data_IF_566063869083
#
_entry.id   IF_566063869083
#
_cell.length_a   1.000
_cell.length_b   1.000
_cell.length_c   1.000
_cell.angle_alpha   90.00
_cell.angle_beta   90.00
_cell.angle_gamma   90.00
#
_symmetry.space_group_name_H-M   'P 1'
#
loop_
_entity.id
_entity.type
_entity.pdbx_description
1 polymer ?
#
# COMPACT_ATOMS: atom_id res chain seq x y z
N UNK A 1 61.59 4.73 51.66
CA UNK A 1 60.17 4.23 51.25
C UNK A 1 58.58 4.82 50.74
N UNK A 2 58.31 5.16 49.69
CA UNK A 2 57.50 5.71 49.14
C UNK A 2 56.96 4.61 48.60
N UNK A 3 55.27 4.52 49.44
CA UNK A 3 54.49 3.58 48.60
C UNK A 3 53.23 4.19 47.64
N UNK A 4 53.24 3.87 46.55
CA UNK A 4 52.05 4.53 45.73
C UNK A 4 51.11 4.27 46.02
N UNK A 5 49.55 4.45 46.05
CA UNK A 5 48.50 3.66 46.23
C UNK A 5 47.75 4.23 44.77
N UNK A 6 47.49 3.24 44.25
CA UNK A 6 46.96 3.30 42.56
C UNK A 6 45.11 3.12 42.52
N UNK A 7 44.90 4.26 42.75
CA UNK A 7 43.19 4.13 42.79
C UNK A 7 42.84 3.79 41.52
N UNK A 8 41.58 3.25 41.39
CA UNK A 8 41.20 2.70 40.20
C UNK A 8 39.52 3.15 39.96
N UNK A 9 39.03 3.88 39.33
CA UNK A 9 38.42 4.85 39.00
C UNK A 9 37.32 3.51 37.71
N UNK A 10 37.14 2.92 38.27
CA UNK A 10 35.80 2.29 37.98
C UNK A 10 34.62 3.69 37.54
N UNK A 11 34.23 3.46 35.68
CA UNK A 11 33.29 4.40 35.37
C UNK A 11 31.94 3.58 34.82
N UNK A 12 31.27 3.61 35.72
CA UNK A 12 30.25 2.91 35.13
C UNK A 12 29.45 3.57 34.51
N UNK A 13 29.81 3.18 32.62
CA UNK A 13 28.89 3.25 31.72
C UNK A 13 27.42 3.18 31.82
N UNK A 14 26.84 4.20 32.21
CA UNK A 14 25.21 4.44 31.84
C UNK A 14 24.75 4.15 30.73
N UNK A 15 23.95 2.51 29.96
CA UNK A 15 23.90 2.56 28.77
C UNK A 15 22.45 3.36 28.86
N UNK A 16 22.37 4.86 28.70
CA UNK A 16 21.08 4.76 28.03
C UNK A 16 19.99 4.15 27.06
N UNK A 17 19.14 3.07 27.51
CA UNK A 17 18.24 2.36 26.49
C UNK A 17 17.22 3.48 26.29
N UNK A 18 17.30 3.96 24.82
CA UNK A 18 16.36 4.78 24.03
C UNK A 18 15.41 4.11 24.20
N UNK A 19 13.84 5.07 24.77
CA UNK A 19 12.80 3.93 24.48
C UNK A 19 12.60 3.76 23.28
N UNK A 20 11.81 3.05 22.90
CA UNK A 20 11.39 2.37 21.73
C UNK A 20 10.21 3.04 21.24
N UNK A 21 10.22 4.13 20.08
CA UNK A 21 8.89 4.35 20.15
C UNK A 21 7.98 3.71 19.91
N UNK A 22 6.99 4.45 20.86
CA UNK A 22 5.32 3.78 20.35
C UNK A 22 4.94 3.79 19.27
N UNK A 23 4.86 2.31 19.12
CA UNK A 23 4.14 2.21 17.10
C UNK A 23 2.91 2.71 17.53
N UNK A 24 2.67 3.20 16.41
CA UNK A 24 1.07 3.08 16.14
C UNK A 24 -0.16 2.53 15.80
N UNK A 25 -1.16 2.68 16.71
CA UNK A 25 -2.17 1.35 16.73
C UNK A 25 -2.28 0.70 15.79
N UNK A 26 -2.22 -0.80 15.54
CA UNK A 26 -2.99 -1.48 14.62
C UNK A 26 -4.23 -1.99 14.42
N UNK A 27 -4.43 -1.99 13.29
CA UNK A 27 -6.01 -2.12 12.44
C UNK A 27 -6.44 -3.25 12.22
N UNK A 28 -7.48 -3.83 11.99
CA UNK A 28 -7.87 -5.16 11.54
C UNK A 28 -8.88 -4.78 10.39
N UNK A 29 -8.19 -4.89 9.33
CA UNK A 29 -9.52 -4.90 8.33
C UNK A 29 -10.21 -5.97 8.56
N UNK A 30 -11.61 -5.38 8.01
CA UNK A 30 -12.93 -6.21 7.44
C UNK A 30 -12.84 -6.20 6.33
N UNK A 31 -12.41 -7.77 5.88
CA UNK A 31 -12.40 -8.51 3.92
C UNK A 31 -14.09 -7.95 3.33
N UNK A 32 -14.60 -8.21 4.20
CA UNK A 32 -16.26 -7.97 3.30
C UNK A 32 -16.99 -6.61 3.60
N UNK A 33 -16.61 -6.01 3.99
CA UNK A 33 -16.70 -4.39 3.98
C UNK A 33 -15.39 -3.61 2.87
N UNK A 34 -14.90 -4.29 3.09
CA UNK A 34 -13.50 -3.51 2.21
C UNK A 34 -13.92 -3.63 0.70
N UNK A 35 -12.66 -2.48 -0.06
CA UNK A 35 -13.11 -2.72 -1.95
C UNK A 35 -11.66 -2.55 -2.05
N UNK A 36 -10.91 -2.87 -3.33
CA UNK A 36 -10.14 -2.50 -3.62
C UNK A 36 -10.41 -2.64 -5.51
N UNK A 37 -10.10 -1.58 -6.19
CA UNK A 37 -11.09 -0.90 -7.29
C UNK A 37 -9.94 -0.72 -8.17
N UNK A 38 -10.03 -0.57 -9.70
CA UNK A 38 -9.17 0.04 -10.63
C UNK A 38 -10.28 0.91 -11.37
N UNK A 39 -10.15 1.44 -12.09
CA UNK A 39 -10.61 2.62 -13.61
C UNK A 39 -9.43 2.57 -14.76
N UNK A 40 -9.77 1.76 -15.67
CA UNK A 40 -8.76 2.22 -16.84
C UNK A 40 -9.49 2.75 -18.11
N UNK A 41 -8.65 2.76 -19.30
CA UNK A 41 -9.24 3.42 -20.60
C UNK A 41 -9.28 2.48 -21.76
N UNK A 42 -10.40 1.68 -22.05
CA UNK A 42 -10.49 1.34 -23.36
C UNK A 42 -10.78 1.97 -24.78
N UNK A 43 -9.79 2.60 -25.59
CA UNK A 43 -9.83 3.32 -26.49
C UNK A 43 -10.69 5.00 -26.18
N UNK A 44 -11.68 5.21 -25.96
CA UNK A 44 -12.21 6.55 -24.50
C UNK A 44 -12.75 5.55 -23.88
N UNK A 45 -13.26 4.59 -23.84
CA UNK A 45 -14.29 3.81 -22.59
C UNK A 45 -13.99 3.37 -21.39
N UNK A 46 -14.43 4.12 -20.27
CA UNK A 46 -13.89 3.71 -19.11
C UNK A 46 -14.39 1.93 -19.16
N UNK A 47 -13.13 1.27 -18.52
CA UNK A 47 -13.44 0.31 -17.95
C UNK A 47 -12.67 -0.83 -16.53
N UNK A 48 -14.17 -0.89 -15.50
CA UNK A 48 -13.89 -0.80 -14.03
C UNK A 48 -13.47 -2.77 -14.16
N UNK A 49 -12.87 -2.84 -12.78
CA UNK A 49 -12.22 -3.88 -12.53
C UNK A 49 -11.95 -3.91 -10.98
N UNK A 50 -11.65 -4.58 -10.28
CA UNK A 50 -11.39 -5.26 -8.73
C UNK A 50 -10.42 -6.50 -8.37
N UNK A 51 -10.30 -6.29 -7.52
CA UNK A 51 -9.55 -7.57 -7.25
C UNK A 51 -10.29 -7.82 -5.40
N UNK A 52 -10.60 -9.17 -5.75
CA UNK A 52 -11.55 -9.87 -4.31
C UNK A 52 -10.63 -10.08 -3.33
N UNK A 53 -9.55 -10.62 -3.33
CA UNK A 53 -8.58 -10.70 -2.39
C UNK A 53 -7.89 -10.02 -2.06
N UNK A 54 -7.53 -9.44 -0.70
CA UNK A 54 -6.24 -8.88 -0.86
C UNK A 54 -6.37 -8.33 0.71
N UNK A 55 -5.20 -8.76 1.50
CA UNK A 55 -5.07 -7.80 2.67
C UNK A 55 -4.18 -6.75 3.32
N UNK A 56 -4.45 -5.94 4.49
CA UNK A 56 -3.96 -4.58 4.94
C UNK A 56 -3.44 -4.95 6.21
N UNK A 57 -1.95 -5.13 6.24
CA UNK A 57 -1.66 -4.34 7.67
C UNK A 57 -0.98 -3.10 7.86
N UNK A 58 -1.96 -2.54 8.54
CA UNK A 58 -1.74 -1.20 9.05
C UNK A 58 -1.69 -0.76 10.27
N UNK A 59 -1.35 0.62 10.54
CA UNK A 59 -0.51 0.87 11.73
C UNK A 59 -1.16 2.28 11.77
N UNK A 60 -2.03 2.86 12.04
CA UNK A 60 -2.14 4.67 11.96
C UNK A 60 -2.71 5.06 13.27
N UNK A 61 -2.03 5.89 13.61
CA UNK A 61 -2.79 7.58 14.35
C UNK A 61 -2.71 8.69 13.94
N UNK A 62 -4.00 9.54 13.93
CA UNK A 62 -4.17 11.32 13.33
C UNK A 62 -2.74 11.73 13.65
N UNK A 63 -2.35 11.38 15.62
CA UNK A 63 -1.56 11.98 16.04
C UNK A 63 -0.20 11.40 16.03
N UNK A 64 -0.35 10.07 15.57
CA UNK A 64 0.91 9.59 15.35
C UNK A 64 1.68 9.12 14.42
N UNK A 65 1.89 10.22 13.07
CA UNK A 65 2.30 9.82 11.69
C UNK A 65 3.59 9.02 11.78
N UNK A 66 4.45 9.51 12.74
CA UNK A 66 5.59 8.78 12.91
C UNK A 66 5.81 7.07 12.99
N UNK A 67 4.88 6.58 13.71
CA UNK A 67 4.63 5.14 14.15
C UNK A 67 3.81 4.59 13.44
N UNK A 68 3.04 5.40 11.95
CA UNK A 68 2.37 4.78 10.97
C UNK A 68 3.00 4.01 10.05
N UNK A 69 2.22 3.03 9.75
CA UNK A 69 2.75 2.18 8.28
C UNK A 69 1.71 1.61 7.49
N UNK A 70 1.67 1.42 6.49
CA UNK A 70 1.14 0.39 5.71
C UNK A 70 1.93 -0.70 4.64
N UNK A 71 1.01 -1.58 4.97
CA UNK A 71 1.14 -2.84 3.99
C UNK A 71 0.21 -3.32 3.43
N UNK A 72 0.13 -3.27 1.82
CA UNK A 72 -1.29 -4.17 1.22
C UNK A 72 -0.53 -5.20 0.50
N UNK A 73 -1.13 -6.14 0.45
CA UNK A 73 -0.73 -7.49 -0.43
C UNK A 73 -2.16 -7.89 -1.35
N UNK A 74 -2.13 -7.79 -2.70
CA UNK A 74 -3.35 -8.10 -3.22
C UNK A 74 -2.76 -9.20 -4.20
N UNK A 75 -3.40 -10.39 -3.98
CA UNK A 75 -3.88 -11.72 -4.92
C UNK A 75 -4.44 -11.20 -6.45
N UNK A 76 -3.62 -11.22 -7.05
CA UNK A 76 -4.03 -11.01 -8.67
C UNK A 76 -4.19 -11.75 -9.26
N UNK A 77 -4.63 -12.84 -8.85
CA UNK A 77 -5.30 -13.85 -9.27
C UNK A 77 -6.91 -13.89 -8.97
N UNK A 78 -6.97 -12.67 -8.24
CA UNK A 78 -8.58 -12.81 -7.36
C UNK A 78 -9.18 -11.73 -8.31
N UNK A 79 -8.50 -11.02 -9.45
CA UNK A 79 -8.54 -9.60 -10.57
C UNK A 79 -9.94 -10.09 -11.44
N UNK A 80 -10.88 -9.29 -10.98
CA UNK A 80 -12.16 -9.31 -11.99
C UNK A 80 -12.11 -8.11 -13.26
N UNK A 81 -13.13 -8.07 -13.83
CA UNK A 81 -13.08 -6.98 -14.93
C UNK A 81 -14.48 -7.19 -15.62
N UNK A 82 -15.51 -6.15 -15.76
CA UNK A 82 -15.94 -6.06 -16.75
C UNK A 82 -15.86 -6.78 -18.00
N UNK A 83 -17.17 -7.92 -17.93
CA UNK A 83 -16.79 -9.10 -19.56
C UNK A 83 -15.86 -9.79 -19.20
N UNK A 84 -16.36 -11.27 -19.28
CA UNK A 84 -15.79 -11.97 -18.66
C UNK A 84 -14.30 -12.49 -20.00
N UNK A 85 -14.10 -11.74 -20.90
CA UNK A 85 -12.93 -12.59 -22.00
C UNK A 85 -11.92 -11.55 -21.52
N UNK A 86 -12.42 -10.24 -21.03
CA UNK A 86 -11.20 -9.52 -20.82
C UNK A 86 -10.53 -9.73 -18.83
N UNK A 87 -11.51 -10.22 -18.11
CA UNK A 87 -10.73 -10.78 -17.34
C UNK A 87 -9.68 -12.14 -17.81
N UNK A 88 -9.84 -13.10 -18.96
CA UNK A 88 -8.81 -14.09 -19.08
C UNK A 88 -7.38 -13.33 -19.48
N UNK A 89 -7.72 -12.02 -20.26
CA UNK A 89 -6.83 -11.57 -20.91
C UNK A 89 -6.01 -11.00 -19.93
N UNK A 90 -6.44 -10.10 -18.91
CA UNK A 90 -5.79 -9.39 -17.88
C UNK A 90 -4.90 -10.47 -17.38
N UNK A 91 -5.51 -11.67 -16.87
CA UNK A 91 -4.74 -12.70 -16.03
C UNK A 91 -3.30 -12.85 -16.80
N UNK A 92 -3.29 -12.93 -18.18
CA UNK A 92 -2.16 -13.61 -19.56
C UNK A 92 -1.06 -12.65 -19.37
N UNK A 93 0.09 -13.59 -19.01
CA UNK A 93 1.35 -13.07 -19.16
C UNK A 93 1.44 -11.70 -19.66
N UNK A 94 1.19 -10.98 -20.81
CA UNK A 94 1.21 -9.81 -21.38
C UNK A 94 0.78 -8.79 -20.81
N UNK A 95 0.00 -9.15 -19.68
CA UNK A 95 -0.79 -8.26 -18.75
C UNK A 95 -0.39 -8.21 -16.85
N UNK A 96 -0.95 -8.90 -16.87
CA UNK A 96 -0.55 -9.11 -15.09
C UNK A 96 0.50 -10.23 -14.56
N UNK A 97 0.15 -11.09 -15.68
CA UNK A 97 1.25 -12.60 -15.89
C UNK A 97 1.00 -13.29 -14.57
N UNK A 98 -0.22 -13.30 -13.72
CA UNK A 98 -0.55 -13.74 -12.40
C UNK A 98 0.13 -15.21 -12.49
N UNK A 99 0.56 -16.28 -13.15
CA UNK A 99 1.01 -17.50 -13.15
C UNK A 99 2.32 -17.68 -12.56
N UNK A 100 3.02 -16.76 -13.00
CA UNK A 100 4.07 -16.13 -12.47
C UNK A 100 4.21 -15.13 -11.34
N UNK A 101 3.41 -14.04 -11.31
CA UNK A 101 3.37 -12.76 -10.43
C UNK A 101 2.14 -12.96 -9.59
N UNK A 102 1.95 -13.88 -8.86
CA UNK A 102 0.86 -14.09 -8.36
C UNK A 102 0.01 -13.05 -7.05
N UNK A 103 1.16 -11.93 -6.63
CA UNK A 103 0.81 -10.92 -5.90
C UNK A 103 1.16 -9.89 -6.06
N UNK A 104 1.10 -8.85 -6.00
CA UNK A 104 1.18 -7.29 -5.60
C UNK A 104 1.04 -7.19 -4.63
N UNK A 105 2.17 -6.28 -4.11
CA UNK A 105 2.46 -5.35 -2.81
C UNK A 105 2.99 -3.77 -2.76
N UNK A 106 2.13 -3.03 -1.96
CA UNK A 106 2.49 -1.66 -1.65
C UNK A 106 2.97 -1.97 -0.28
N UNK A 107 4.13 -0.72 0.09
CA UNK A 107 4.49 -0.62 1.61
C UNK A 107 4.65 0.78 1.57
N UNK A 108 4.28 1.23 2.70
CA UNK A 108 4.55 2.91 3.44
C UNK A 108 4.75 3.11 4.59
N UNK A 109 5.76 3.35 5.12
CA UNK A 109 6.47 3.60 6.34
C UNK A 109 6.54 5.71 6.70
N UNK A 110 6.00 5.99 5.70
CA UNK A 110 6.10 7.71 5.45
C UNK A 110 4.83 7.97 4.98
N UNK A 111 4.08 8.51 6.21
CA UNK A 111 2.47 9.16 6.08
C UNK A 111 2.47 11.02 6.71
N UNK A 112 2.06 11.50 6.06
CA UNK A 112 1.89 12.71 6.10
C UNK A 112 0.52 13.33 5.70
N UNK A 113 0.24 14.17 6.75
CA UNK A 113 -1.17 14.99 6.64
C UNK A 113 -0.82 15.97 5.54
N UNK A 114 -2.23 15.97 4.79
CA UNK A 114 -2.11 17.21 3.87
C UNK A 114 -2.99 18.50 3.91
N UNK A 115 -2.71 19.54 3.39
CA UNK A 115 -3.12 20.87 4.05
C UNK A 115 -4.67 20.99 3.10
N UNK A 116 -5.60 20.91 3.82
CA UNK A 116 -7.10 20.77 3.58
C UNK A 116 -8.21 20.03 3.94
N UNK A 117 -6.96 19.04 4.62
CA UNK A 117 -7.67 17.74 4.96
C UNK A 117 -7.09 16.53 4.37
N UNK A 118 -7.30 15.28 4.87
CA UNK A 118 -6.51 13.97 4.15
C UNK A 118 -5.26 13.46 4.35
N UNK A 119 -4.65 12.13 3.87
CA UNK A 119 -3.13 11.76 4.16
C UNK A 119 -2.98 11.62 3.18
N UNK A 120 -1.37 11.51 3.07
CA UNK A 120 -0.72 11.25 1.74
C UNK A 120 0.61 9.88 2.38
N UNK A 121 0.13 8.78 2.12
CA UNK A 121 1.11 7.61 2.35
C UNK A 121 2.47 7.67 1.25
N UNK A 122 3.45 7.84 1.68
CA UNK A 122 4.32 7.80 0.38
C UNK A 122 5.23 6.57 0.51
N UNK A 123 4.85 5.90 -0.55
CA UNK A 123 5.36 4.34 -0.84
C UNK A 123 5.16 3.84 -2.12
N UNK A 124 5.79 2.60 -2.00
CA UNK A 124 6.27 1.66 -3.16
C UNK A 124 5.81 0.47 -3.42
N UNK A 125 4.80 0.46 -4.73
CA UNK A 125 4.16 -0.28 -5.06
C UNK A 125 5.18 -1.49 -6.14
N UNK A 126 4.85 -2.66 -5.85
CA UNK A 126 5.76 -4.00 -6.21
C UNK A 126 4.42 -4.50 -7.37
N UNK A 127 4.68 -4.88 -8.69
CA UNK A 127 3.68 -5.29 -9.50
C UNK A 127 4.82 -5.91 -10.87
N UNK A 128 4.57 -7.51 -10.91
CA UNK A 128 5.80 -8.29 -11.97
C UNK A 128 6.79 -7.93 -11.13
N UNK A 129 7.47 -7.52 -10.31
CA UNK A 129 8.59 -7.92 -9.71
C UNK A 129 9.32 -6.40 -10.14
N UNK A 130 8.33 -4.95 -10.53
CA UNK A 130 8.92 -4.08 -10.91
C UNK A 130 8.47 -2.91 -9.31
N UNK A 131 9.37 -1.90 -8.88
CA UNK A 131 9.05 -1.76 -7.93
C UNK A 131 8.84 0.21 -8.55
N UNK A 132 7.87 0.34 -7.71
CA UNK A 132 7.91 2.09 -8.29
C UNK A 132 7.14 3.03 -7.10
N UNK A 133 7.81 4.10 -6.85
CA UNK A 133 7.39 5.01 -6.13
C UNK A 133 6.05 5.56 -6.29
N UNK A 134 4.90 5.31 -5.15
CA UNK A 134 3.47 5.58 -5.55
C UNK A 134 2.63 6.17 -4.24
N UNK A 135 2.59 7.38 -4.72
CA UNK A 135 1.86 7.86 -4.01
C UNK A 135 0.34 7.85 -3.37
N UNK A 136 -0.27 7.34 -2.32
CA UNK A 136 -1.47 7.35 -2.12
C UNK A 136 -2.29 8.29 -1.11
N UNK A 137 -2.92 8.63 -1.91
CA UNK A 137 -4.17 9.80 -1.41
C UNK A 137 -5.20 9.42 -0.75
N UNK A 138 -5.53 9.72 0.82
CA UNK A 138 -6.63 8.98 1.65
C UNK A 138 -7.19 10.00 2.28
N UNK A 139 -8.67 9.50 2.88
CA UNK A 139 -9.09 10.21 4.06
C UNK A 139 -9.77 9.21 5.16
N UNK A 140 -9.53 9.43 6.35
CA UNK A 140 -9.98 8.51 7.18
C UNK A 140 -10.75 9.07 8.66
N UNK A 141 -12.24 8.00 8.80
CA UNK A 141 -12.63 8.55 9.73
C UNK A 141 -13.09 7.53 10.81
N UNK A 142 -12.28 7.92 11.93
CA UNK A 142 -12.08 7.09 13.12
C UNK A 142 -12.96 7.20 14.13
N UNK A 143 -13.85 6.20 14.52
CA UNK A 143 -14.99 6.45 15.94
C UNK A 143 -14.78 5.33 16.63
N UNK A 144 -15.13 5.00 17.89
CA UNK A 144 -15.55 4.24 18.70
C UNK A 144 -14.61 2.84 18.28
N UNK A 145 -13.18 3.10 17.93
CA UNK A 145 -12.46 1.56 17.54
C UNK A 145 -12.45 0.88 16.09
N UNK A 146 -13.36 1.96 15.46
CA UNK A 146 -14.08 2.02 13.99
C UNK A 146 -12.87 2.42 12.95
N UNK A 147 -12.51 2.22 11.96
CA UNK A 147 -11.63 3.11 10.88
C UNK A 147 -12.48 2.93 9.52
N UNK A 148 -12.99 3.91 8.87
CA UNK A 148 -13.18 3.98 7.64
C UNK A 148 -12.08 5.20 6.44
N UNK A 149 -11.65 4.32 5.53
CA UNK A 149 -10.77 4.78 4.92
C UNK A 149 -11.15 4.99 3.72
N UNK A 150 -10.83 6.00 2.49
CA UNK A 150 -11.83 6.09 1.18
C UNK A 150 -10.02 6.80 0.82
N UNK A 151 -9.89 6.26 -0.53
CA UNK A 151 -8.87 6.72 -1.26
C UNK A 151 -8.39 6.07 -2.57
N UNK A 152 -7.40 6.51 -3.44
CA UNK A 152 -7.01 6.74 -4.91
C UNK A 152 -5.01 6.90 -4.47
N UNK A 153 -4.54 6.12 -5.79
CA UNK A 153 -3.61 6.00 -6.58
C UNK A 153 -3.50 6.28 -7.78
N UNK A 154 -3.18 7.22 -8.45
CA UNK A 154 -2.69 7.32 -9.90
C UNK A 154 -1.59 6.18 -10.32
N UNK A 155 -1.81 5.50 -11.15
CA UNK A 155 -1.02 4.76 -11.67
C UNK A 155 -0.57 4.96 -13.26
N UNK A 156 0.21 4.19 -13.56
CA UNK A 156 1.06 4.37 -15.03
C UNK A 156 1.83 2.43 -15.29
N UNK A 157 0.59 1.83 -16.18
CA UNK A 157 0.49 0.66 -15.51
C UNK A 157 1.60 0.21 -16.60
N UNK A 158 2.22 1.01 -17.68
CA UNK A 158 2.83 0.33 -18.58
C UNK A 158 4.68 0.54 -17.71
N UNK A 159 4.84 1.51 -16.58
CA UNK A 159 5.98 1.62 -15.36
C UNK A 159 6.39 -0.06 -14.94
N UNK A 160 5.11 -1.05 -14.90
CA UNK A 160 5.10 -2.24 -14.38
C UNK A 160 5.15 -3.07 -15.59
N UNK A 161 5.29 -3.18 -16.44
CA UNK A 161 4.88 -3.86 -17.69
C UNK A 161 3.83 -4.40 -17.60
N UNK A 162 3.26 -3.82 -17.46
CA UNK A 162 1.35 -4.02 -17.70
C UNK A 162 1.24 -3.97 -19.04
N UNK A 163 0.73 -5.00 -19.63
CA UNK A 163 0.37 -5.17 -20.96
C UNK A 163 1.28 -4.13 -22.04
N UNK A 164 0.49 -4.17 -23.59
CA UNK A 164 1.41 -3.73 -24.06
C UNK A 164 1.36 -1.99 -24.37
N UNK A 165 2.50 -1.53 -25.00
CA UNK A 165 2.18 0.13 -25.03
C UNK A 165 1.59 -0.05 -26.60
N UNK A 166 0.90 1.43 -26.99
CA UNK A 166 0.45 1.77 -28.09
C UNK A 166 -1.02 0.88 -28.07
N UNK A 167 -1.12 1.08 -29.39
CA UNK A 167 -2.39 -0.05 -30.16
C UNK A 167 -2.39 -1.25 -31.01
N UNK A 168 -3.04 -1.93 -30.34
CA UNK A 168 -2.60 -3.78 -30.67
C UNK A 168 -4.10 -3.91 -31.46
N UNK A 169 -3.98 -4.20 -32.64
CA UNK A 169 -4.73 -4.76 -33.59
C UNK A 169 -6.16 -3.40 -33.45
N UNK A 170 -5.91 -2.24 -33.36
CA UNK A 170 -7.00 -1.00 -33.14
C UNK A 170 -7.08 -0.77 -32.49
N UNK A 171 -7.23 -1.72 -31.03
CA UNK A 171 -7.46 -1.17 -29.86
C UNK A 171 -6.37 -0.44 -28.99
N UNK A 172 -6.73 0.68 -28.41
CA UNK A 172 -5.63 1.22 -27.27
C UNK A 172 -6.43 1.03 -26.07
N UNK A 173 -5.31 0.66 -24.96
CA UNK A 173 -5.55 0.70 -23.65
C UNK A 173 -4.47 1.86 -23.16
N UNK A 174 -5.26 2.89 -22.21
CA UNK A 174 -4.40 4.17 -21.99
C UNK A 174 -3.66 3.71 -21.39
N UNK A 175 -2.41 4.24 -20.74
CA UNK A 175 -1.25 4.31 -19.62
C UNK A 175 -2.14 4.48 -18.01
N UNK A 176 -2.54 5.22 -18.11
CA UNK A 176 -3.24 5.51 -16.59
C UNK A 176 -3.93 4.70 -16.64
N UNK A 177 -4.32 4.59 -15.20
CA UNK A 177 -4.81 3.62 -14.26
C UNK A 177 -5.54 4.04 -12.95
N UNK A 178 -6.46 4.90 -12.66
CA UNK A 178 -7.13 5.15 -11.30
C UNK A 178 -7.35 3.46 -10.60
N UNK A 179 -6.72 3.68 -9.24
CA UNK A 179 -6.69 2.48 -8.59
C UNK A 179 -7.83 3.49 -7.47
N UNK A 180 -8.78 2.46 -6.35
CA UNK A 180 -9.52 3.47 -5.65
C UNK A 180 -9.78 2.27 -4.45
N UNK A 181 -10.13 2.72 -3.54
CA UNK A 181 -10.24 1.40 -2.53
C UNK A 181 -10.94 2.11 -1.31
N UNK A 182 -11.68 1.26 -0.62
CA UNK A 182 -12.32 1.56 0.88
C UNK A 182 -12.13 0.24 1.34
N UNK A 183 -11.83 1.09 2.64
CA UNK A 183 -10.80 -0.07 3.84
C UNK A 183 -12.18 0.72 4.98
N UNK A 184 -12.77 -0.32 5.34
CA UNK A 184 -13.32 -0.89 6.88
C UNK A 184 -12.63 -1.74 8.17
N UNK A 185 -11.83 -0.85 9.23
CA UNK A 185 -11.25 -1.99 10.26
C UNK A 185 -11.48 -1.57 11.34
N UNK A 186 -11.16 -2.98 12.66
CA UNK A 186 -11.19 -2.61 13.87
C UNK A 186 -9.97 -2.12 14.53
N UNK A 187 -9.91 -1.31 15.56
CA UNK A 187 -8.67 -1.49 16.45
C UNK A 187 -7.90 -2.68 17.07
N UNK A 188 -7.09 -3.10 16.63
CA UNK A 188 -6.82 -4.41 17.20
C UNK A 188 -6.32 -4.53 18.50
N UNK A 189 -6.67 -5.45 19.54
CA UNK A 189 -6.41 -5.23 20.96
C UNK A 189 -5.35 -5.52 21.35
#
# INVERSE_FOLDING_TARGET
VITAVLALASTMGMTATAPAAAQAPAWEMDPAASRLEFVGRQNDDAVRGGFNDFTASIRFAPDDLEGASIRIEVDMTSVEVEGSERGEILRGSAWLGVEDFPTAIFTADAIEAVAGGGYRALGTLEIKGYERPVPLAFDVVITDGRAVADGRADLVRTNFDVGPEGAVFGVRVAPEVDVLFHIEAVRAG
#
